data_IF_199339399444
#
_entry.id   IF_199339399444
#
_cell.length_a   1.000
_cell.length_b   1.000
_cell.length_c   1.000
_cell.angle_alpha   90.00
_cell.angle_beta   90.00
_cell.angle_gamma   90.00
#
_symmetry.space_group_name_H-M   'P 1'
#
loop_
_entity.id
_entity.type
_entity.pdbx_description
1 polymer ?
#
# COMPACT_ATOMS: atom_id res chain seq x y z
N UNK A 1 23.05 -1.75 -18.98
CA UNK A 1 23.55 -1.30 -18.25
C UNK A 1 22.51 -2.01 -17.15
N UNK A 2 23.09 -2.83 -16.05
CA UNK A 2 22.29 -3.86 -15.23
C UNK A 2 20.55 -2.43 -14.35
N UNK A 3 19.70 -3.20 -14.32
CA UNK A 3 18.78 -2.22 -13.76
C UNK A 3 19.07 -2.69 -11.84
N UNK A 4 19.33 -1.22 -11.25
CA UNK A 4 19.56 -1.48 -10.38
C UNK A 4 18.54 -2.02 -9.43
N UNK A 5 18.64 -3.40 -8.75
CA UNK A 5 17.81 -4.48 -8.04
C UNK A 5 17.06 -3.52 -7.22
N UNK A 6 15.73 -3.91 -6.78
CA UNK A 6 14.24 -3.02 -5.97
C UNK A 6 14.93 -3.19 -4.88
N UNK A 7 16.05 -3.95 -4.01
CA UNK A 7 16.77 -3.98 -2.69
C UNK A 7 17.33 -2.80 -3.04
N UNK A 8 18.06 -2.14 -3.65
CA UNK A 8 19.25 -1.54 -4.05
C UNK A 8 18.11 0.10 -4.28
N UNK A 9 17.26 0.46 -4.99
CA UNK A 9 16.42 1.46 -5.22
C UNK A 9 15.75 1.61 -3.58
N UNK A 10 15.41 0.73 -3.19
CA UNK A 10 14.15 1.18 -1.69
C UNK A 10 15.52 0.98 -0.08
N UNK A 11 16.77 0.45 -0.44
CA UNK A 11 17.67 0.54 0.61
C UNK A 11 18.38 2.01 0.70
N UNK A 12 18.21 2.31 1.82
CA UNK A 12 18.94 3.84 2.69
C UNK A 12 18.77 4.96 2.03
N UNK A 13 19.29 5.39 1.03
CA UNK A 13 19.80 6.46 0.12
C UNK A 13 18.71 7.17 -0.77
N UNK A 14 18.08 6.70 -1.09
CA UNK A 14 17.20 7.27 -2.00
C UNK A 14 15.66 7.70 -1.58
N UNK A 15 15.07 6.64 -0.50
CA UNK A 15 13.94 6.64 -0.13
C UNK A 15 14.20 7.06 1.36
N UNK A 16 13.98 8.56 1.41
CA UNK A 16 14.11 9.31 3.25
C UNK A 16 12.93 9.73 3.80
N UNK A 17 11.94 10.21 2.99
CA UNK A 17 10.63 10.87 3.29
C UNK A 17 9.60 10.56 2.52
N UNK A 18 8.45 10.61 2.79
CA UNK A 18 7.46 10.29 2.42
C UNK A 18 7.05 10.48 0.90
N UNK A 19 7.57 11.59 0.50
CA UNK A 19 7.15 11.84 -1.05
C UNK A 19 8.52 10.87 -1.47
N UNK A 20 9.72 10.44 -1.41
CA UNK A 20 10.37 10.08 -2.41
C UNK A 20 9.84 8.44 -2.27
N UNK A 21 9.28 8.34 -1.16
CA UNK A 21 8.47 7.27 -0.74
C UNK A 21 7.19 6.87 -1.74
N UNK A 22 6.52 7.86 -1.96
CA UNK A 22 5.54 7.27 -3.24
C UNK A 22 6.41 7.76 -4.04
N UNK A 23 7.23 8.53 -4.84
CA UNK A 23 7.43 8.52 -6.04
C UNK A 23 8.35 6.79 -6.24
N UNK A 24 9.01 6.41 -5.62
CA UNK A 24 9.39 4.80 -5.74
C UNK A 24 8.43 4.20 -5.90
N UNK A 25 7.12 4.25 -4.95
CA UNK A 25 6.18 3.20 -5.09
C UNK A 25 5.45 3.44 -6.01
N UNK A 26 5.17 4.16 -7.18
CA UNK A 26 5.13 4.91 -8.29
C UNK A 26 5.36 3.68 -9.19
N UNK A 27 6.08 3.64 -9.20
CA UNK A 27 7.29 2.87 -10.18
C UNK A 27 7.50 1.10 -9.64
N UNK A 28 7.23 0.91 -8.33
CA UNK A 28 6.95 -0.43 -7.53
C UNK A 28 5.94 -0.90 -7.25
N UNK A 29 4.60 -0.65 -8.00
CA UNK A 29 3.61 -0.51 -6.83
C UNK A 29 2.85 -2.22 -6.95
N UNK A 30 3.67 -3.10 -7.22
CA UNK A 30 3.15 -4.71 -7.02
C UNK A 30 3.76 -4.66 -5.37
N UNK A 31 4.69 -4.12 -5.10
CA UNK A 31 5.20 -4.40 -3.46
C UNK A 31 3.84 -4.69 -2.89
N UNK A 32 2.99 -3.12 -3.03
CA UNK A 32 1.87 -2.76 -2.03
C UNK A 32 0.88 -4.10 -2.38
N UNK A 33 0.58 -4.85 -3.30
CA UNK A 33 -0.33 -6.11 -3.01
C UNK A 33 -0.09 -7.04 -2.35
N UNK A 34 -1.12 -7.19 -2.03
CA UNK A 34 -0.24 -8.50 -0.65
C UNK A 34 0.37 -10.09 -1.14
N UNK A 35 -0.66 -10.22 -1.96
CA UNK A 35 -0.12 -11.67 -2.60
C UNK A 35 -0.43 -11.44 -4.18
N UNK A 36 0.76 -11.11 -4.73
CA UNK A 36 0.95 -10.80 -6.08
C UNK A 36 1.28 -11.63 -6.90
N UNK A 37 0.85 -12.14 -7.73
CA UNK A 37 1.35 -13.14 -8.88
C UNK A 37 1.66 -12.36 -9.92
N UNK A 38 2.58 -13.07 -11.00
CA UNK A 38 2.64 -12.44 -12.55
C UNK A 38 1.60 -12.59 -13.37
N UNK A 39 0.57 -13.51 -12.96
CA UNK A 39 -0.54 -14.39 -14.03
C UNK A 39 -2.09 -13.02 -13.45
N UNK A 40 -1.59 -13.20 -11.95
CA UNK A 40 -2.97 -11.81 -11.69
C UNK A 40 -2.90 -10.58 -11.79
N UNK A 41 -1.78 -10.18 -12.28
CA UNK A 41 -1.43 -9.27 -12.77
C UNK A 41 -1.17 -8.77 -14.47
N UNK A 42 -1.30 -9.72 -14.83
CA UNK A 42 -0.96 -10.14 -16.50
C UNK A 42 -2.96 -10.19 -16.65
N UNK A 43 -3.12 -10.83 -15.87
CA UNK A 43 -4.94 -11.19 -16.40
C UNK A 43 -5.99 -9.71 -16.17
N UNK A 44 -5.19 -8.85 -15.06
CA UNK A 44 -5.56 -7.53 -14.62
C UNK A 44 -7.07 -8.32 -13.77
N UNK A 45 -6.33 -8.97 -12.86
CA UNK A 45 -6.78 -9.50 -11.56
C UNK A 45 -6.47 -8.99 -10.56
N UNK A 46 -5.18 -8.58 -10.42
CA UNK A 46 -4.33 -7.78 -9.60
C UNK A 46 -4.18 -6.31 -10.03
N UNK A 47 -3.92 -5.55 -9.33
CA UNK A 47 -3.50 -3.90 -9.92
C UNK A 47 -3.60 -3.09 -8.91
N UNK A 48 -3.00 -1.75 -8.94
CA UNK A 48 -2.98 -0.59 -7.84
C UNK A 48 -3.11 0.15 -8.77
N UNK A 49 -3.39 1.31 -8.29
CA UNK A 49 -4.00 2.78 -8.54
C UNK A 49 -3.01 3.84 -7.49
N UNK A 50 -2.79 5.22 -7.93
CA UNK A 50 -2.02 5.90 -7.28
C UNK A 50 -2.68 7.09 -7.41
N UNK A 51 -2.97 8.06 -6.02
CA UNK A 51 -3.35 9.60 -6.04
C UNK A 51 -5.24 8.95 -6.07
N UNK A 52 -5.58 7.72 -5.67
CA UNK A 52 -7.24 7.55 -6.21
C UNK A 52 -7.53 8.74 -5.27
N UNK A 53 -8.64 9.54 -5.78
CA UNK A 53 -10.07 10.02 -4.90
C UNK A 53 -10.90 9.19 -4.45
N UNK A 54 -11.29 9.27 -3.45
CA UNK A 54 -12.46 9.19 -2.69
C UNK A 54 -13.29 10.61 -2.86
N UNK A 55 -14.34 10.32 -3.17
CA UNK A 55 -14.80 11.84 -3.14
C UNK A 55 -14.28 12.81 -3.84
N UNK A 56 -14.57 14.44 -3.16
CA UNK A 56 -14.43 15.26 -3.14
C UNK A 56 -13.05 15.88 -2.21
N UNK A 57 -12.77 14.76 -1.04
CA UNK A 57 -11.93 15.89 -0.26
C UNK A 57 -11.08 14.90 0.29
N UNK A 58 -10.80 13.36 0.07
CA UNK A 58 -9.57 11.98 0.38
C UNK A 58 -9.11 11.87 -0.56
N UNK A 59 -7.72 12.08 -0.67
CA UNK A 59 -6.72 11.19 -1.78
C UNK A 59 -6.13 10.27 -1.10
N UNK A 60 -6.06 8.65 -1.53
CA UNK A 60 -5.49 7.66 -1.36
C UNK A 60 -4.02 7.38 -1.69
N UNK A 61 -3.20 7.03 -1.26
CA UNK A 61 -1.71 7.72 -1.85
C UNK A 61 -1.79 6.35 -2.70
N UNK A 62 -2.01 4.81 -2.38
CA UNK A 62 -2.19 3.79 -3.24
C UNK A 62 -3.65 3.25 -3.31
N UNK A 63 -4.27 2.72 -3.84
CA UNK A 63 -5.32 1.80 -4.02
C UNK A 63 -4.90 0.34 -4.23
N UNK A 64 -4.27 -0.73 -3.70
CA UNK A 64 -4.55 -2.14 -4.20
C UNK A 64 -5.67 -2.65 -4.66
N UNK A 65 -5.96 -3.73 -5.88
CA UNK A 65 -7.28 -4.92 -5.79
C UNK A 65 -6.82 -6.06 -6.15
N UNK A 66 -7.42 -6.74 -5.19
CA UNK A 66 -7.21 -8.05 -5.93
C UNK A 66 -8.59 -9.12 -6.15
N UNK A 67 -8.83 -10.06 -7.35
CA UNK A 67 -10.02 -10.65 -7.28
C UNK A 67 -9.77 -12.40 -6.67
N UNK A 68 -10.49 -12.74 -5.90
CA UNK A 68 -10.21 -13.91 -5.29
C UNK A 68 -11.91 -14.51 -5.38
N UNK A 69 -11.94 -15.33 -6.49
CA UNK A 69 -13.49 -16.19 -6.71
C UNK A 69 -14.34 -15.15 -7.00
N UNK A 70 -15.61 -14.79 -6.42
CA UNK A 70 -16.55 -13.66 -6.53
C UNK A 70 -16.08 -12.80 -5.55
N UNK A 71 -14.56 -12.55 -4.90
CA UNK A 71 -14.69 -11.10 -4.38
C UNK A 71 -13.95 -10.13 -4.71
N UNK A 72 -14.23 -9.03 -5.05
CA UNK A 72 -13.05 -7.84 -4.82
C UNK A 72 -12.50 -7.29 -3.97
N UNK A 73 -11.26 -7.46 -3.17
CA UNK A 73 -10.63 -7.04 -2.25
C UNK A 73 -9.78 -5.70 -2.92
N UNK A 74 -10.13 -4.63 -2.15
CA UNK A 74 -9.48 -3.38 -2.31
C UNK A 74 -9.05 -2.75 -0.37
N UNK A 75 -7.62 -2.96 -0.97
CA UNK A 75 -6.76 -2.13 -0.21
C UNK A 75 -6.46 -0.43 -0.49
N UNK A 76 -6.80 0.11 0.80
CA UNK A 76 -6.28 1.71 0.41
C UNK A 76 -5.36 1.76 1.50
N UNK A 77 -4.17 2.32 0.81
CA UNK A 77 -2.86 2.39 1.42
C UNK A 77 -2.25 4.05 1.76
N UNK A 78 -2.61 4.47 3.00
CA UNK A 78 -1.34 5.14 3.37
C UNK A 78 0.41 5.17 3.62
N UNK A 79 0.78 5.85 3.08
CA UNK A 79 2.17 6.15 2.85
C UNK A 79 2.54 6.76 4.17
N UNK A 80 3.28 7.05 4.81
CA UNK A 80 4.02 7.69 6.32
C UNK A 80 5.72 7.91 5.58
N UNK A 81 6.74 8.40 6.49
CA UNK A 81 7.77 8.49 6.13
C UNK A 81 8.77 7.16 6.78
N UNK A 82 9.61 6.93 5.50
CA UNK A 82 10.36 5.44 6.11
C UNK A 82 11.02 5.94 7.55
N UNK A 83 11.36 6.99 7.94
CA UNK A 83 11.94 7.58 8.96
C UNK A 83 11.55 8.29 10.25
N UNK A 84 9.59 7.87 9.85
CA UNK A 84 8.82 7.86 11.20
C UNK A 84 8.82 6.43 12.09
N UNK A 85 8.99 6.89 13.35
CA UNK A 85 8.65 6.46 14.55
C UNK A 85 7.36 6.41 14.78
N UNK A 86 6.83 5.48 15.38
CA UNK A 86 5.24 5.21 15.36
C UNK A 86 5.42 5.60 17.25
N UNK A 87 6.14 5.67 18.12
CA UNK A 87 6.19 6.41 19.66
C UNK A 87 7.25 7.15 19.43
N UNK A 88 7.10 8.55 19.70
CA UNK A 88 7.84 9.37 20.67
C UNK A 88 7.85 9.42 21.68
N UNK A 89 9.01 9.98 22.62
CA UNK A 89 9.60 9.81 23.92
C UNK A 89 8.70 10.91 24.59
N UNK A 90 7.21 11.47 23.95
CA UNK A 90 6.28 12.57 24.61
C UNK A 90 4.79 11.58 24.22
N UNK A 91 5.11 10.56 23.35
CA UNK A 91 4.00 9.55 23.70
C UNK A 91 3.04 9.83 21.89
N UNK A 92 3.67 11.01 21.27
CA UNK A 92 2.74 11.50 19.79
C UNK A 92 3.08 11.26 18.90
N UNK A 93 3.21 10.66 17.82
CA UNK A 93 4.26 11.03 16.36
C UNK A 93 2.83 11.39 15.31
N UNK A 94 4.05 12.54 15.18
CA UNK A 94 2.63 13.38 14.29
C UNK A 94 2.06 12.55 12.62
N UNK A 95 3.21 11.71 12.54
CA UNK A 95 2.78 11.03 11.33
C UNK A 95 1.92 9.94 11.44
N UNK A 96 2.29 8.92 12.86
CA UNK A 96 1.47 7.74 12.41
C UNK A 96 -0.04 8.20 12.99
N UNK A 97 -0.28 9.31 13.61
CA UNK A 97 -1.49 9.79 14.15
C UNK A 97 -2.54 10.37 12.68
N UNK A 98 -1.76 11.51 11.93
CA UNK A 98 -1.92 11.66 10.74
C UNK A 98 -2.67 10.45 9.77
N UNK A 99 -1.53 9.44 9.63
CA UNK A 99 -1.71 8.53 9.50
C UNK A 99 -3.45 7.45 9.59
N UNK A 100 -3.31 7.45 10.86
CA UNK A 100 -4.45 6.92 11.34
C UNK A 100 -5.70 7.85 10.77
N UNK A 101 -5.81 8.83 11.02
CA UNK A 101 -6.65 9.73 11.26
C UNK A 101 -7.33 9.92 9.72
N UNK A 102 -6.40 9.62 8.82
CA UNK A 102 -6.54 9.62 7.24
C UNK A 102 -7.42 8.13 6.79
N UNK A 103 -6.51 6.95 7.63
CA UNK A 103 -7.78 5.80 7.35
C UNK A 103 -8.64 5.65 7.65
N UNK A 104 -9.32 6.45 9.13
CA UNK A 104 -10.49 6.57 9.45
C UNK A 104 -11.43 7.45 8.67
N UNK A 105 -10.75 8.69 8.26
CA UNK A 105 -11.47 9.30 7.20
C UNK A 105 -12.01 8.81 6.38
N UNK A 106 -11.12 7.67 5.52
CA UNK A 106 -11.90 6.77 4.38
C UNK A 106 -12.28 5.69 5.20
N UNK A 107 -12.90 5.36 5.81
CA UNK A 107 -13.69 4.43 6.33
C UNK A 107 -15.16 5.18 6.32
N UNK A 108 -15.22 6.39 6.80
CA UNK A 108 -16.40 7.04 7.25
C UNK A 108 -16.90 7.43 6.01
N UNK A 109 -15.94 7.92 4.75
CA UNK A 109 -16.47 8.04 3.48
C UNK A 109 -16.79 6.64 2.82
N UNK A 110 -16.09 5.29 2.68
CA UNK A 110 -17.10 4.30 2.38
C UNK A 110 -17.68 3.95 2.68
N UNK A 111 -18.03 3.96 4.36
CA UNK A 111 -19.50 4.09 4.85
C UNK A 111 -20.13 4.21 4.10
N UNK A 112 -20.49 5.69 4.52
CA UNK A 112 -21.48 6.84 3.72
C UNK A 112 -21.98 6.88 2.25
N UNK A 113 -20.73 6.40 1.57
CA UNK A 113 -20.97 6.65 0.24
C UNK A 113 -20.67 5.00 -0.35
N UNK A 114 -20.38 4.10 0.19
CA UNK A 114 -20.51 2.96 -0.10
C UNK A 114 -19.21 2.50 -1.18
N UNK A 115 -18.92 0.94 -1.45
CA UNK A 115 -17.73 0.52 -2.22
C UNK A 115 -17.90 1.36 -3.87
N UNK A 116 -18.95 1.73 -4.12
CA UNK A 116 -19.49 2.20 -5.62
C UNK A 116 -18.66 3.75 -6.05
N UNK A 117 -17.68 4.02 -4.87
CA UNK A 117 -16.76 5.39 -4.96
C UNK A 117 -15.59 4.65 -5.67
N UNK A 118 -15.31 3.54 -5.46
CA UNK A 118 -14.07 2.55 -5.98
C UNK A 118 -14.27 2.62 -7.09
N UNK A 119 -13.21 2.81 -7.96
CA UNK A 119 -13.00 2.53 -9.82
C UNK A 119 -14.44 1.13 -10.07
N UNK A 120 -14.47 1.36 -10.78
CA UNK A 120 -15.57 0.27 -11.60
C UNK A 120 -14.52 -0.51 -12.45
N UNK A 121 -14.50 -1.82 -12.00
CA UNK A 121 -13.61 -2.93 -13.12
C UNK A 121 -14.69 -3.68 -14.14
N UNK A 122 -15.72 -3.13 -14.25
CA UNK A 122 -16.72 -3.97 -14.62
C UNK A 122 -17.00 -5.35 -14.54
N UNK A 123 -17.11 -5.15 -13.34
CA UNK A 123 -17.44 -6.38 -12.17
C UNK A 123 -18.54 -6.34 -11.92
N UNK A 124 -19.86 -6.38 -12.16
CA UNK A 124 -20.96 -6.33 -11.43
C UNK A 124 -21.55 -7.36 -10.62
N UNK A 125 -20.63 -8.56 -10.58
CA UNK A 125 -20.88 -9.91 -9.33
C UNK A 125 -20.14 -10.38 -8.57
N UNK A 126 -18.98 -9.08 -8.35
CA UNK A 126 -18.59 -9.65 -7.29
C UNK A 126 -18.70 -8.82 -5.89
N UNK A 127 -18.75 -9.26 -4.89
CA UNK A 127 -18.62 -8.97 -3.65
C UNK A 127 -17.71 -7.90 -3.64
N UNK A 128 -18.04 -6.67 -2.85
CA UNK A 128 -16.60 -5.55 -2.71
C UNK A 128 -16.39 -5.66 -1.55
N UNK A 129 -14.97 -5.98 -1.08
CA UNK A 129 -14.51 -5.92 0.03
C UNK A 129 -13.45 -4.76 0.27
N UNK A 130 -13.15 -3.72 1.57
CA UNK A 130 -12.30 -3.14 1.52
C UNK A 130 -11.29 -3.52 3.27
N UNK A 131 -10.08 -2.72 2.72
CA UNK A 131 -9.54 -2.93 3.82
C UNK A 131 -8.40 -1.71 3.59
N UNK A 132 -7.61 -1.66 4.83
CA UNK A 132 -6.57 -0.48 5.35
C UNK A 132 -5.38 -0.83 5.30
N UNK A 133 -3.91 0.14 4.83
CA UNK A 133 -3.23 -0.10 5.17
C UNK A 133 -2.09 1.15 5.60
N UNK A 134 -1.36 1.17 6.41
CA UNK A 134 -0.14 1.59 6.73
C UNK A 134 0.79 1.33 6.55
N UNK A 135 1.73 2.28 5.50
CA UNK A 135 3.39 1.82 5.72
C UNK A 135 3.99 2.72 6.09
N UNK A 136 4.78 2.39 7.65
CA UNK A 136 5.46 3.39 8.17
C UNK A 136 6.54 3.08 8.57
N UNK A 137 7.62 3.72 9.01
CA UNK A 137 8.85 3.40 9.87
C UNK A 137 10.04 2.13 9.06
N UNK A 138 10.43 2.07 9.58
CA UNK A 138 11.84 0.30 9.58
C UNK A 138 11.71 -0.05 10.23
N UNK A 139 11.51 -1.79 10.05
CA UNK A 139 11.32 -2.30 11.21
C UNK A 139 12.22 -2.87 12.36
N UNK A 140 13.66 -2.46 11.45
CA UNK A 140 15.09 -2.58 12.48
C UNK A 140 15.03 -1.32 13.35
N UNK A 141 13.89 -0.37 13.16
CA UNK A 141 14.02 0.99 14.11
C UNK A 141 13.13 0.90 14.93
N UNK A 142 12.47 -0.17 14.68
CA UNK A 142 11.45 -0.06 15.61
C UNK A 142 11.47 -1.16 17.08
N UNK A 143 10.97 -0.24 18.21
CA UNK A 143 10.83 -0.87 19.40
C UNK A 143 9.77 -2.21 19.91
N UNK A 144 10.13 -2.54 20.80
CA UNK A 144 9.06 -3.92 21.25
C UNK A 144 7.97 -3.60 21.62
N UNK A 145 7.51 -2.34 22.21
CA UNK A 145 6.30 -1.59 22.85
C UNK A 145 6.10 -1.10 21.19
N UNK A 146 6.38 -0.98 19.81
CA UNK A 146 5.81 -0.50 18.88
C UNK A 146 5.82 -1.43 18.16
N UNK A 147 6.34 -2.23 18.19
CA UNK A 147 5.75 -3.91 17.50
C UNK A 147 4.51 -4.27 18.05
N UNK A 148 4.09 -4.49 19.56
CA UNK A 148 2.73 -4.18 20.31
C UNK A 148 1.82 -3.54 20.04
N UNK A 149 2.28 -2.36 19.78
CA UNK A 149 0.95 -0.88 19.06
C UNK A 149 0.47 -1.40 17.79
N UNK A 150 1.91 -1.88 16.97
CA UNK A 150 1.25 -2.57 15.29
C UNK A 150 0.31 -3.65 15.64
N UNK A 151 0.85 -4.50 16.50
CA UNK A 151 -0.23 -6.03 16.92
C UNK A 151 -1.88 -5.53 17.16
N UNK A 152 -1.74 -4.66 18.12
CA UNK A 152 -3.00 -4.08 18.04
C UNK A 152 -4.32 -3.95 16.78
N UNK A 153 -3.70 -3.19 16.51
CA UNK A 153 -4.14 -2.32 14.78
C UNK A 153 -4.29 -3.36 14.10
N UNK A 154 -4.33 -4.93 14.21
CA UNK A 154 -4.62 -6.08 13.78
C UNK A 154 -5.96 -6.33 13.47
N UNK A 155 -6.59 -5.41 13.92
CA UNK A 155 -7.86 -6.32 14.30
C UNK A 155 -8.70 -5.25 13.75
N UNK A 156 -9.67 -5.31 12.89
CA UNK A 156 -10.83 -4.77 12.63
C UNK A 156 -10.16 -4.12 11.28
N UNK A 157 -9.91 -4.81 9.70
CA UNK A 157 -9.42 -4.47 8.43
C UNK A 157 -8.59 -3.92 7.84
N UNK A 158 -7.69 -3.25 8.91
CA UNK A 158 -6.48 -2.03 9.21
C UNK A 158 -5.16 -3.35 9.31
N UNK A 159 -4.11 -3.20 8.35
CA UNK A 159 -2.93 -3.71 8.51
C UNK A 159 -1.82 -2.52 8.74
N UNK A 160 -0.81 -2.55 9.72
CA UNK A 160 0.25 -1.72 9.56
C UNK A 160 1.84 -2.48 9.31
N UNK A 161 2.62 -1.81 8.11
CA UNK A 161 3.26 -2.44 8.08
C UNK A 161 4.90 -1.73 7.47
N UNK A 162 5.59 -2.00 7.70
CA UNK A 162 6.90 -1.42 7.95
C UNK A 162 7.83 -1.21 6.68
N UNK A 163 8.30 -0.43 6.06
CA UNK A 163 9.28 -0.22 4.72
C UNK A 163 9.93 -1.61 4.57
N UNK A 164 10.82 -2.26 5.29
CA UNK A 164 11.10 -3.42 5.78
C UNK A 164 10.44 -4.39 4.92
N UNK A 165 9.13 -4.77 5.39
CA UNK A 165 8.27 -5.49 5.10
C UNK A 165 8.00 -5.19 3.51
N UNK A 166 8.64 -4.27 2.55
CA UNK A 166 8.54 -4.47 1.13
C UNK A 166 9.54 -4.99 0.43
N UNK A 167 10.81 -4.60 1.46
CA UNK A 167 12.04 -5.20 0.38
C UNK A 167 11.98 -6.32 1.00
N UNK A 168 11.51 -7.40 1.93
CA UNK A 168 11.49 -8.95 2.28
C UNK A 168 10.31 -9.87 1.00
N UNK A 169 9.43 -8.84 0.34
CA UNK A 169 9.00 -9.15 -0.25
C UNK A 169 9.84 -9.61 -1.84
N UNK A 170 10.48 -8.89 -2.27
CA UNK A 170 11.03 -9.89 -3.93
C UNK A 170 11.95 -10.94 -3.24
N UNK A 171 12.26 -11.43 -1.91
CA UNK A 171 13.11 -12.36 -2.34
C UNK A 171 11.83 -13.62 -2.44
N UNK A 172 10.57 -13.74 -2.49
CA UNK A 172 9.95 -14.79 -2.82
C UNK A 172 9.89 -15.09 -4.24
N UNK A 173 10.33 -13.98 -5.40
CA UNK A 173 10.38 -14.17 -6.59
C UNK A 173 11.37 -14.39 -7.17
N UNK A 174 11.42 -14.92 -8.58
CA UNK A 174 12.52 -15.42 -9.26
C UNK A 174 13.17 -13.99 -10.17
N UNK A 175 14.59 -13.70 -10.54
CA UNK A 175 14.47 -12.42 -11.36
C UNK A 175 13.59 -11.92 -12.30
N UNK A 176 13.39 -12.92 -13.37
CA UNK A 176 12.26 -13.00 -14.21
C UNK A 176 11.06 -12.09 -14.31
N UNK A 177 10.59 -12.80 -12.71
CA UNK A 177 9.24 -12.37 -12.04
C UNK A 177 9.49 -11.07 -11.75
N UNK A 178 10.18 -10.98 -10.89
CA UNK A 178 10.44 -9.31 -10.41
C UNK A 178 10.84 -8.10 -12.00
N UNK A 179 11.06 -8.52 -12.88
CA UNK A 179 11.32 -7.79 -13.93
C UNK A 179 10.34 -7.85 -14.74
N UNK A 180 9.39 -8.80 -14.60
CA UNK A 180 8.25 -8.67 -15.10
C UNK A 180 6.87 -8.00 -14.54
N UNK A 181 7.23 -8.64 -13.20
CA UNK A 181 6.29 -7.16 -12.21
C UNK A 181 6.41 -5.60 -11.89
N UNK A 182 7.87 -5.67 -12.72
CA UNK A 182 7.80 -4.34 -12.76
C UNK A 182 8.16 -3.25 -13.91
N UNK A 183 7.21 -4.02 -15.11
CA UNK A 183 6.79 -3.94 -16.16
C UNK A 183 5.13 -3.40 -15.87
N UNK A 184 4.63 -4.55 -15.66
CA UNK A 184 3.10 -4.57 -15.59
C UNK A 184 2.56 -4.36 -14.40
N UNK A 185 3.43 -4.09 -12.93
CA UNK A 185 2.90 -3.95 -11.43
C UNK A 185 2.89 -2.61 -11.51
N UNK A 186 3.06 -1.28 -12.51
CA UNK A 186 3.43 -0.32 -12.10
C UNK A 186 1.65 0.54 -11.68
N UNK A 187 2.38 1.13 -10.89
CA UNK A 187 0.71 1.99 -10.36
C UNK A 187 0.26 3.40 -11.39
N UNK A 188 -1.20 2.58 -11.66
CA UNK A 188 -1.93 3.74 -12.57
C UNK A 188 -2.45 4.75 -12.01
N UNK A 189 -2.32 6.02 -12.72
CA UNK A 189 -3.22 6.95 -12.56
C UNK A 189 -4.63 6.83 -12.30
N UNK A 190 -5.36 6.84 -11.01
CA UNK A 190 -6.75 6.78 -11.12
C UNK A 190 -7.49 8.26 -12.02
N UNK A 191 -8.27 7.83 -12.51
CA UNK A 191 -8.76 8.60 -13.71
C UNK A 191 -7.98 8.35 -15.05
N UNK A 192 -6.51 7.95 -15.82
CA UNK A 192 -6.46 7.95 -16.87
C UNK A 192 -7.22 6.53 -17.57
N UNK A 193 -7.70 6.87 -18.29
CA UNK A 193 -8.51 6.04 -19.76
C UNK A 193 -7.68 5.41 -20.73
#
# INVERSE_FOLDING_TARGET
MPHPSITEILQADLVRDRQSAIACLKDFGWLLIPDVTVEGVSQGQQGIFHALSLGTDFIVDFATYQMWGRRLVWYLVSIASPQANILSREGSTTEWNRALDQVEQWRQCILVSGPGILPSLNLDEYQTLVGYRIVIGRSRDQTDEEREIIGMHRRNDLRIRSFDWLLEKPEHYTTSEIETLNQIGRAKQAGAE
#
